data_IF_986934585552
#
_entry.id   IF_986934585552
#
_cell.length_a   1.000
_cell.length_b   1.000
_cell.length_c   1.000
_cell.angle_alpha   90.00
_cell.angle_beta   90.00
_cell.angle_gamma   90.00
#
_symmetry.space_group_name_H-M   'P 1'
#
loop_
_entity.id
_entity.type
_entity.pdbx_description
1 polymer ?
#
# COMPACT_ATOMS: atom_id res chain seq x y z
N UNK A 1 0.48 14.31 -21.93
CA UNK A 1 1.60 14.82 -20.94
C UNK A 1 0.65 14.37 -19.63
N UNK A 2 -0.44 15.65 -20.02
CA UNK A 2 -1.32 15.76 -18.16
C UNK A 2 -2.02 14.75 -17.82
N UNK A 3 -2.34 13.61 -18.56
CA UNK A 3 -3.15 11.99 -18.06
C UNK A 3 -1.94 10.95 -17.51
N UNK A 4 -0.58 11.56 -17.78
CA UNK A 4 0.45 10.83 -17.10
C UNK A 4 0.64 11.26 -15.72
N UNK A 5 0.83 12.33 -15.67
CA UNK A 5 0.60 13.66 -14.45
C UNK A 5 -0.23 13.41 -13.54
N UNK A 6 -1.64 12.97 -13.84
CA UNK A 6 -2.51 12.90 -12.66
C UNK A 6 -2.58 11.41 -12.57
N UNK A 7 -1.73 11.07 -12.60
CA UNK A 7 -1.75 9.25 -12.75
C UNK A 7 -0.39 8.85 -11.77
N UNK A 8 0.59 9.48 -11.88
CA UNK A 8 1.56 9.55 -10.94
C UNK A 8 1.04 10.33 -9.64
N UNK A 9 0.25 11.40 -9.52
CA UNK A 9 -0.73 12.13 -8.45
C UNK A 9 -1.41 10.64 -7.58
N UNK A 10 -1.75 9.62 -8.25
CA UNK A 10 -2.60 8.53 -7.59
C UNK A 10 -0.98 7.82 -6.99
N UNK A 11 -0.08 7.52 -7.02
CA UNK A 11 0.89 6.46 -6.25
C UNK A 11 0.95 7.85 -5.29
N UNK A 12 1.55 8.87 -5.34
CA UNK A 12 1.81 10.08 -4.25
C UNK A 12 0.87 9.70 -3.34
N UNK A 13 -0.56 9.45 -3.48
CA UNK A 13 -1.60 9.55 -2.36
C UNK A 13 -1.72 7.85 -1.99
N UNK A 14 -0.96 7.04 -2.69
CA UNK A 14 -1.08 5.61 -1.84
C UNK A 14 -0.09 5.82 -0.71
N UNK A 15 0.76 6.00 -1.02
CA UNK A 15 2.24 6.49 -0.49
C UNK A 15 2.37 7.45 0.88
N UNK A 16 1.54 8.09 0.48
CA UNK A 16 0.88 9.46 1.46
C UNK A 16 0.62 8.57 2.80
N UNK A 17 -0.79 7.70 2.62
CA UNK A 17 -1.51 7.15 3.14
C UNK A 17 -0.93 6.31 3.83
N UNK A 18 0.17 5.27 2.89
CA UNK A 18 0.90 4.10 3.53
C UNK A 18 1.57 4.55 5.08
N UNK A 19 2.35 6.02 4.66
CA UNK A 19 3.10 6.53 5.67
C UNK A 19 2.34 6.91 6.67
N UNK A 20 1.30 7.43 6.38
CA UNK A 20 0.52 7.95 7.82
C UNK A 20 0.11 6.50 8.35
N UNK A 21 -0.09 5.82 8.20
CA UNK A 21 -0.72 4.52 8.69
C UNK A 21 0.58 3.88 9.49
N UNK A 22 1.92 3.87 8.63
CA UNK A 22 3.13 3.50 9.86
C UNK A 22 3.30 4.20 10.84
N UNK A 23 3.02 5.38 10.91
CA UNK A 23 2.90 6.60 11.60
C UNK A 23 2.33 6.47 12.91
N UNK A 24 0.82 5.49 12.65
CA UNK A 24 -0.06 5.14 13.52
C UNK A 24 -0.03 4.32 14.48
N UNK A 25 0.49 3.69 13.78
CA UNK A 25 1.02 1.93 13.88
C UNK A 25 1.40 1.64 15.19
N UNK A 26 2.48 0.87 16.52
CA UNK A 26 3.15 0.75 17.52
C UNK A 26 4.33 -0.37 16.55
N UNK A 27 5.46 0.20 16.55
CA UNK A 27 6.22 -0.17 15.52
C UNK A 27 6.80 -1.97 15.47
N UNK A 28 6.49 -2.89 16.60
CA UNK A 28 6.27 -3.94 16.56
C UNK A 28 4.79 -4.56 16.29
N UNK A 29 3.79 -3.72 15.77
CA UNK A 29 2.83 -4.43 15.03
C UNK A 29 3.63 -4.94 14.05
N UNK A 30 2.60 -6.56 13.45
CA UNK A 30 2.98 -6.77 12.15
C UNK A 30 2.23 -6.44 10.91
N UNK A 31 1.11 -5.65 11.58
CA UNK A 31 0.36 -4.82 10.46
C UNK A 31 1.34 -3.69 9.88
N UNK A 32 1.96 -3.02 10.68
CA UNK A 32 3.12 -1.93 10.37
C UNK A 32 4.30 -2.70 10.04
N UNK A 33 4.91 -3.67 9.99
CA UNK A 33 5.97 -4.13 9.44
C UNK A 33 5.79 -4.63 8.13
N UNK A 34 4.30 -5.16 7.53
CA UNK A 34 3.80 -5.32 6.46
C UNK A 34 3.37 -4.33 5.77
N UNK A 35 3.23 -2.95 6.43
CA UNK A 35 2.96 -1.97 5.97
C UNK A 35 4.28 -1.47 5.23
N UNK A 36 5.07 -1.24 6.13
CA UNK A 36 6.69 -0.99 5.77
C UNK A 36 7.30 -1.74 4.63
N UNK A 37 7.24 -2.85 4.48
CA UNK A 37 7.31 -3.76 3.61
C UNK A 37 6.83 -3.22 1.97
N UNK A 38 5.53 -3.29 1.81
CA UNK A 38 4.84 -2.67 1.31
C UNK A 38 4.66 -1.09 0.63
N UNK A 39 5.05 -0.47 1.24
CA UNK A 39 5.56 0.64 1.31
C UNK A 39 6.91 0.75 0.18
N UNK A 40 8.02 0.22 0.89
CA UNK A 40 9.18 -0.07 -0.08
C UNK A 40 8.66 -0.34 -1.06
N UNK A 41 8.08 -1.50 -1.67
CA UNK A 41 7.91 -1.63 -3.03
C UNK A 41 7.18 -0.55 -3.75
N UNK A 42 6.09 0.33 -3.48
CA UNK A 42 5.16 1.22 -3.99
C UNK A 42 6.31 1.75 -4.19
N UNK A 43 7.00 2.44 -3.51
CA UNK A 43 8.04 3.86 -3.34
C UNK A 43 9.16 3.56 -4.31
N UNK A 44 9.36 1.86 -4.91
CA UNK A 44 10.74 1.58 -5.66
C UNK A 44 9.49 1.37 -7.30
N UNK A 45 8.26 1.10 -7.47
CA UNK A 45 7.46 1.28 -8.24
C UNK A 45 7.15 3.06 -8.83
N UNK A 46 7.21 3.84 -8.16
CA UNK A 46 7.06 5.40 -8.23
C UNK A 46 8.36 6.00 -8.81
N UNK A 47 9.81 5.50 -8.03
CA UNK A 47 10.90 5.77 -8.69
C UNK A 47 11.17 5.40 -10.10
N UNK A 48 10.62 3.87 -10.20
CA UNK A 48 11.20 3.13 -11.64
C UNK A 48 9.93 3.79 -12.75
N UNK A 49 8.77 4.13 -12.22
CA UNK A 49 7.98 5.36 -13.58
C UNK A 49 8.53 6.37 -13.36
N UNK A 50 9.19 7.31 -12.73
CA UNK A 50 9.81 8.09 -13.23
C UNK A 50 10.95 8.38 -14.07
N UNK A 51 11.51 7.05 -13.78
CA UNK A 51 12.87 6.57 -14.69
C UNK A 51 12.07 6.29 -16.31
N UNK A 52 11.01 5.90 -16.24
CA UNK A 52 10.10 5.31 -17.42
C UNK A 52 10.52 4.04 -18.08
N UNK A 53 11.04 3.26 -16.77
CA UNK A 53 10.95 1.83 -16.79
C UNK A 53 10.08 0.74 -17.18
N UNK A 54 8.72 1.09 -16.97
CA UNK A 54 7.74 0.87 -17.75
C UNK A 54 7.38 0.63 -18.97
N UNK A 55 6.92 -0.14 -19.79
CA UNK A 55 6.80 -0.18 -20.91
C UNK A 55 5.03 0.70 -21.19
N UNK A 56 4.41 0.18 -19.89
CA UNK A 56 2.99 0.70 -20.28
C UNK A 56 2.85 1.31 -19.03
N UNK A 57 2.93 2.54 -18.42
CA UNK A 57 3.53 3.08 -17.05
C UNK A 57 1.87 3.32 -16.47
N UNK A 58 0.54 3.21 -17.57
CA UNK A 58 -0.67 3.74 -17.38
C UNK A 58 -0.85 2.42 -16.38
N UNK A 59 -1.05 1.61 -16.98
CA UNK A 59 -0.86 0.07 -16.75
C UNK A 59 -0.23 -0.19 -14.94
N UNK A 60 1.15 0.28 -15.08
CA UNK A 60 1.58 -0.31 -13.92
C UNK A 60 1.15 0.52 -12.59
N UNK A 61 1.06 1.98 -12.85
CA UNK A 61 0.07 2.31 -11.64
C UNK A 61 -1.24 2.18 -11.19
N UNK A 62 -2.01 2.13 -12.49
CA UNK A 62 -3.32 1.35 -12.47
C UNK A 62 -2.91 0.06 -11.54
N UNK A 63 -2.12 -1.01 -11.49
CA UNK A 63 -2.20 -2.06 -10.84
C UNK A 63 -1.75 -1.80 -9.40
N UNK A 64 -0.91 -1.38 -9.34
CA UNK A 64 0.12 -0.76 -8.12
C UNK A 64 -0.64 0.27 -7.32
N UNK A 65 -1.08 1.22 -7.90
CA UNK A 65 -2.35 2.07 -6.93
C UNK A 65 -3.79 1.03 -6.42
N UNK A 66 -4.45 0.23 -7.07
CA UNK A 66 -5.06 -0.47 -6.90
C UNK A 66 -5.12 -1.81 -5.76
N UNK A 67 -4.00 -2.20 -5.83
CA UNK A 67 -3.34 -3.16 -4.61
C UNK A 67 -3.54 -2.56 -3.44
N UNK A 68 -2.29 -1.15 -3.42
CA UNK A 68 -2.75 -0.60 -2.44
C UNK A 68 -4.12 -0.23 -1.27
N UNK A 69 -4.99 0.08 -2.39
CA UNK A 69 -6.19 0.55 -2.06
C UNK A 69 -7.19 -0.32 -1.41
N UNK A 70 -6.88 -1.82 -1.88
CA UNK A 70 -7.27 -3.08 -1.34
C UNK A 70 -6.66 -3.51 0.03
N UNK A 71 -5.35 -3.12 0.09
CA UNK A 71 -5.02 -3.10 1.32
C UNK A 71 -5.26 -2.54 2.07
N UNK A 72 -5.47 -1.02 1.87
CA UNK A 72 -5.63 -0.12 2.84
C UNK A 72 -6.96 -0.19 3.13
N UNK A 73 -8.03 -0.32 2.26
CA UNK A 73 -9.32 -1.16 2.59
C UNK A 73 -9.39 -2.27 3.77
N UNK A 74 -8.66 -2.91 3.29
CA UNK A 74 -9.09 -4.28 4.79
C UNK A 74 -8.22 -3.67 5.83
N UNK A 75 -7.50 -2.92 5.96
CA UNK A 75 -7.02 -1.83 6.85
C UNK A 75 -8.34 -1.20 8.00
N UNK A 76 -8.99 -0.30 7.23
CA UNK A 76 -10.08 0.15 7.64
C UNK A 76 -10.72 -0.68 8.17
N UNK A 77 -11.34 -2.22 7.25
CA UNK A 77 -12.10 -2.54 7.73
C UNK A 77 -11.94 -3.20 8.52
N UNK A 78 -10.70 -3.53 9.59
CA UNK A 78 -10.14 -3.97 10.89
C UNK A 78 -10.56 -2.89 11.77
N UNK A 79 -10.16 -2.07 11.71
CA UNK A 79 -10.44 -0.96 12.37
C UNK A 79 -11.48 -0.39 12.50
N UNK A 80 -12.58 -0.59 11.84
CA UNK A 80 -13.96 -0.74 12.20
C UNK A 80 -14.78 -1.55 13.03
N UNK A 81 -13.99 -2.93 13.07
CA UNK A 81 -14.33 -4.23 13.77
C UNK A 81 -14.70 -5.11 12.60
N UNK A 82 -14.81 -5.01 11.97
CA UNK A 82 -15.07 -5.80 10.54
C UNK A 82 -14.20 -6.68 10.33
N UNK A 83 -14.60 -7.66 9.61
CA UNK A 83 -13.90 -8.97 9.34
C UNK A 83 -13.57 -8.63 7.92
N UNK A 84 -12.26 -8.73 7.81
CA UNK A 84 -11.68 -8.61 6.06
C UNK A 84 -11.81 -9.17 5.31
N UNK A 85 -11.89 -9.02 4.01
CA UNK A 85 -11.51 -10.12 3.11
C UNK A 85 -10.34 -11.05 3.26
N UNK A 86 -11.18 -12.61 3.21
CA UNK A 86 -10.51 -13.92 3.41
C UNK A 86 -8.64 -13.93 3.28
N UNK A 87 -8.32 -13.30 2.25
CA UNK A 87 -6.45 -13.23 2.04
C UNK A 87 -5.74 -12.50 3.04
N UNK A 88 -6.71 -11.65 3.69
CA UNK A 88 -6.01 -10.26 4.47
C UNK A 88 -5.94 -11.20 5.76
N UNK A 89 -7.05 -11.92 5.77
CA UNK A 89 -7.16 -12.59 7.28
C UNK A 89 -5.79 -13.20 7.89
N UNK A 90 -4.61 -13.74 7.16
CA UNK A 90 -3.53 -14.00 8.03
C UNK A 90 -2.75 -13.16 8.74
N UNK A 91 -2.85 -11.88 7.77
CA UNK A 91 -1.87 -10.72 8.96
C UNK A 91 -2.49 -10.31 9.60
N UNK A 92 -3.92 -10.23 9.84
CA UNK A 92 -4.44 -9.22 11.00
C UNK A 92 -4.37 -10.75 12.43
N UNK A 93 -4.39 -11.82 11.84
CA UNK A 93 -4.40 -12.64 12.66
C UNK A 93 -2.81 -12.97 12.89
N UNK A 94 -1.82 -12.68 12.59
CA UNK A 94 -0.23 -12.65 13.02
C UNK A 94 0.22 -11.18 13.22
N UNK A 95 -1.09 -10.13 14.06
CA UNK A 95 -0.90 -9.19 13.95
C UNK A 95 0.19 -8.79 15.16
N UNK A 96 -0.06 -9.60 16.34
CA UNK A 96 0.73 -10.00 17.65
C UNK A 96 1.56 -11.04 17.71
N UNK A 97 1.80 -11.48 16.56
CA UNK A 97 3.08 -12.57 16.48
C UNK A 97 4.28 -11.80 17.05
N UNK A 98 4.87 -12.94 18.16
CA UNK A 98 6.46 -12.19 18.57
C UNK A 98 7.42 -12.31 17.75
N UNK A 99 7.34 -13.02 16.34
CA UNK A 99 8.52 -13.48 15.57
C UNK A 99 8.71 -14.59 15.80
#
# INVERSE_FOLDING_TARGET
>A
MAQCEQVVTLVDGVISRMRALDAALPARDGVAVFNRVYLAVTEAVDRHLDAGGFPDARAAITLDVRFAERYLAAVDTVREGRPPPACWRPLFQSRHHPG
#
